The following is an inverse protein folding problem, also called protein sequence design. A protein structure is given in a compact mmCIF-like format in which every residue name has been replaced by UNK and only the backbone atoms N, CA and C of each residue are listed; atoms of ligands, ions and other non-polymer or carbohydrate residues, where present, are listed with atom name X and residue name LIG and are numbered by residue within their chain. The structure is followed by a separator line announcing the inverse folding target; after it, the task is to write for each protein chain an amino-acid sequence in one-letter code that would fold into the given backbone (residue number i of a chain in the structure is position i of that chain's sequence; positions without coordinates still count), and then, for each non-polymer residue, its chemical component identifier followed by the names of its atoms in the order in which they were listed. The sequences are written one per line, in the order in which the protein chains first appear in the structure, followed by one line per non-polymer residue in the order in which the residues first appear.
data_IF_010572493612
#
_entry.id   IF_010572493612
#
_cell.length_a   1.000
_cell.length_b   1.000
_cell.length_c   1.000
_cell.angle_alpha   90.00
_cell.angle_beta   90.00
_cell.angle_gamma   90.00
#
_symmetry.space_group_name_H-M   'P 1'
#
loop_
_entity.id
_entity.type
_entity.pdbx_description
1 polymer ?
#
# COMPACT_ATOMS: atom_id res chain seq x y z
N UNK A 1 -0.71 3.31 1.32
CA UNK A 1 -0.42 3.45 2.44
C UNK A 1 0.49 4.48 2.98
N UNK A 2 0.65 5.10 4.02
CA UNK A 2 1.86 5.07 4.62
C UNK A 2 3.09 5.13 4.55
N UNK A 3 4.46 5.08 4.06
CA UNK A 3 5.17 4.80 4.12
C UNK A 3 5.87 4.02 5.58
N UNK A 4 5.92 4.70 6.33
CA UNK A 4 5.90 4.97 8.09
C UNK A 4 5.26 3.10 8.01
N UNK A 5 3.87 3.19 8.18
CA UNK A 5 2.90 1.91 8.16
C UNK A 5 3.50 1.07 7.90
N UNK A 6 3.30 1.04 6.64
CA UNK A 6 3.57 -0.06 5.58
C UNK A 6 5.25 -0.53 6.18
N UNK A 7 6.50 0.00 6.35
CA UNK A 7 7.56 0.00 7.37
C UNK A 7 7.57 -0.33 8.38
N UNK A 8 6.74 -0.34 9.17
CA UNK A 8 6.05 -1.10 10.26
C UNK A 8 5.65 -2.83 10.08
N UNK A 9 4.96 -2.50 9.36
CA UNK A 9 4.13 -4.25 8.94
C UNK A 9 5.28 -4.89 8.79
N UNK A 10 5.92 -4.74 7.88
CA UNK A 10 7.23 -5.02 7.04
C UNK A 10 8.01 -5.49 7.90
N UNK A 11 8.19 -4.74 9.38
CA UNK A 11 9.26 -5.15 10.59
C UNK A 11 8.96 -6.17 10.94
N UNK A 12 7.78 -6.96 10.88
CA UNK A 12 7.32 -8.45 11.28
C UNK A 12 7.45 -9.66 10.94
N UNK A 13 7.93 -9.15 9.10
CA UNK A 13 8.47 -10.05 8.27
C UNK A 13 9.62 -10.27 7.94
N UNK A 14 10.65 -9.18 7.76
CA UNK A 14 12.02 -9.24 7.31
C UNK A 14 12.68 -8.16 7.95
N UNK A 15 14.22 -8.75 7.95
CA UNK A 15 15.29 -7.67 8.31
C UNK A 15 15.04 -6.28 7.85
N UNK A 16 15.94 -5.28 8.12
CA UNK A 16 16.25 -4.02 7.95
C UNK A 16 16.17 -4.07 6.67
N UNK A 17 17.71 -4.31 6.14
CA UNK A 17 17.84 -4.74 4.76
C UNK A 17 16.78 -5.25 3.75
N UNK A 18 16.33 -6.01 4.35
CA UNK A 18 15.22 -6.53 2.83
C UNK A 18 14.11 -6.04 3.13
N UNK A 19 13.42 -5.06 4.20
CA UNK A 19 12.19 -4.22 3.83
C UNK A 19 12.81 -3.11 2.85
N UNK A 20 13.81 -2.81 3.50
CA UNK A 20 14.53 -1.30 2.54
C UNK A 20 14.78 -1.64 0.88
N UNK A 21 15.20 -3.22 0.60
CA UNK A 21 15.10 -3.65 -0.76
C UNK A 21 13.54 -3.21 -0.96
N UNK A 22 12.37 -3.81 -0.37
CA UNK A 22 10.75 -4.19 -0.50
C UNK A 22 10.44 -2.28 -1.05
N UNK A 23 10.71 -2.06 -0.10
CA UNK A 23 10.30 -0.08 -0.05
C UNK A 23 11.06 0.82 -1.04
N UNK A 24 12.24 -0.04 -1.84
CA UNK A 24 12.87 0.76 -2.95
C UNK A 24 12.10 -0.02 -4.28
N UNK A 25 11.44 -1.35 -4.13
CA UNK A 25 11.40 -1.68 -5.36
C UNK A 25 12.24 -2.72 -5.99
N UNK A 26 13.01 -2.59 -5.50
CA UNK A 26 14.12 -3.86 -5.87
C UNK A 26 13.82 -5.62 -5.69
N UNK A 27 13.11 -5.47 -4.69
CA UNK A 27 12.41 -6.83 -4.39
C UNK A 27 11.12 -6.87 -3.88
N UNK A 28 10.16 -8.14 -4.13
CA UNK A 28 9.10 -7.91 -3.58
C UNK A 28 9.29 -9.15 -3.10
N UNK A 29 7.97 -8.69 -1.40
CA UNK A 29 7.98 -9.38 -0.80
C UNK A 29 7.10 -11.52 -0.90
N UNK A 30 7.50 -11.89 -0.49
CA UNK A 30 7.43 -13.31 -1.04
C UNK A 30 5.45 -13.49 -1.16
N UNK A 31 5.26 -14.31 -1.87
CA UNK A 31 3.65 -14.68 -2.23
C UNK A 31 2.58 -15.18 -0.60
N UNK A 32 3.16 -15.93 0.19
CA UNK A 32 2.41 -16.31 1.47
C UNK A 32 2.53 -14.66 2.23
N UNK A 33 3.45 -13.88 2.04
CA UNK A 33 3.64 -12.69 3.16
C UNK A 33 2.49 -11.28 2.17
N UNK A 34 2.65 -11.82 0.53
CA UNK A 34 1.37 -11.01 0.45
C UNK A 34 0.09 -11.38 0.54
N UNK A 35 -0.19 -12.31 0.29
CA UNK A 35 -1.55 -12.60 0.82
C UNK A 35 -2.05 -12.30 1.75
N UNK A 36 -0.62 -12.57 3.28
CA UNK A 36 -0.80 -11.96 4.30
C UNK A 36 -1.38 -10.61 4.88
N UNK A 37 -0.45 -10.07 4.02
CA UNK A 37 -0.37 -8.30 3.89
C UNK A 37 -1.99 -7.97 3.50
N UNK A 38 -2.30 -8.50 2.19
CA UNK A 38 -3.83 -8.63 1.63
C UNK A 38 -4.54 -8.73 2.82
N UNK A 39 -4.66 -9.63 3.35
CA UNK A 39 -6.21 -10.11 4.33
C UNK A 39 -5.83 -9.26 5.86
N UNK A 40 -5.05 -9.34 6.48
CA UNK A 40 -4.44 -8.65 7.44
C UNK A 40 -4.69 -6.78 7.40
N UNK A 41 -3.90 -6.56 6.55
CA UNK A 41 -3.72 -5.05 6.66
C UNK A 41 -4.32 -4.55 5.10
N UNK A 42 -5.25 -5.21 4.64
CA UNK A 42 -5.93 -4.90 3.19
C UNK A 42 -4.55 -4.34 2.07
N UNK A 43 -3.50 -4.68 1.93
CA UNK A 43 -2.56 -3.95 1.45
C UNK A 43 -2.80 -4.82 -0.58
N UNK A 44 -3.60 -3.79 -1.35
CA UNK A 44 -3.82 -4.27 -2.67
C UNK A 44 -2.90 -5.15 -3.05
N UNK A 45 -3.00 -5.97 -4.56
CA UNK A 45 -1.54 -6.96 -4.51
C UNK A 45 -1.02 -6.41 -5.66
N UNK A 46 -1.90 -4.97 -6.50
CA UNK A 46 -0.88 -4.61 -7.37
C UNK A 46 0.14 -3.44 -6.91
N UNK A 47 -0.34 -3.20 -5.36
CA UNK A 47 0.95 -2.21 -5.09
C UNK A 47 2.69 -2.85 -4.84
N UNK A 48 2.40 -3.98 -5.21
CA UNK A 48 4.06 -5.13 -4.86
C UNK A 48 4.49 -5.17 -6.58
N UNK A 49 3.31 -4.62 -7.91
CA UNK A 49 4.10 -4.08 -9.13
C UNK A 49 4.71 -2.95 -9.26
N UNK A 50 4.23 -1.66 -8.09
CA UNK A 50 4.91 -0.80 -8.45
C UNK A 50 4.82 0.20 -7.06
N UNK A 51 5.32 -0.03 -6.30
CA UNK A 51 5.60 0.31 -4.78
C UNK A 51 6.22 1.56 -4.19
N UNK A 52 6.60 2.05 -5.08
CA UNK A 52 7.27 3.48 -5.68
C UNK A 52 6.32 4.44 -5.79
N UNK A 53 5.55 4.27 -6.59
CA UNK A 53 4.23 4.90 -6.80
C UNK A 53 3.20 4.69 -5.86
N UNK A 54 3.15 3.78 -5.57
CA UNK A 54 2.36 3.52 -4.43
C UNK A 54 2.14 4.60 -3.11
N UNK A 55 3.42 4.22 -2.86
CA UNK A 55 3.94 4.84 -1.27
C UNK A 55 4.00 6.83 -1.91
N UNK A 56 4.56 7.05 -2.93
CA UNK A 56 4.80 8.35 -3.05
C UNK A 56 3.14 9.01 -3.58
N UNK A 57 2.30 8.76 -4.41
CA UNK A 57 1.32 8.83 -4.67
C UNK A 57 -0.06 8.53 -3.76
N UNK A 58 0.39 8.34 -1.75
CA UNK A 58 -0.67 8.01 -0.98
C UNK A 58 -0.82 9.23 -0.81
N UNK A 59 -2.16 9.36 -1.08
CA UNK A 59 -3.59 10.53 -0.40
C UNK A 59 -3.98 9.95 0.40
N UNK A 60 -3.74 10.28 1.91
CA UNK A 60 -4.76 8.94 2.91
C UNK A 60 -6.22 9.20 2.21
N UNK A 61 -7.03 8.09 2.21
CA UNK A 61 -8.51 8.30 1.96
C UNK A 61 -8.78 8.44 3.39
N UNK A 62 -9.15 10.13 3.41
CA UNK A 62 -10.11 10.30 4.25
C UNK A 62 -11.24 9.61 4.61
N UNK A 63 -11.58 9.07 5.63
CA UNK A 63 -12.41 8.31 6.01
C UNK A 63 -13.75 8.62 5.31
N UNK A 64 -13.66 8.01 4.54
CA UNK A 64 -15.33 9.20 3.86
C UNK A 64 -16.13 8.10 4.00
N UNK A 65 -17.02 7.86 4.81
CA UNK A 65 -18.51 7.49 5.14
C UNK A 65 -19.37 8.41 4.05
N UNK A 66 -18.85 8.46 2.80
CA UNK A 66 -19.66 8.96 1.91
C UNK A 66 -19.95 8.56 0.54
N UNK A 67 -21.13 8.02 0.73
CA UNK A 67 -21.78 7.12 -0.59
C UNK A 67 -21.31 8.09 -1.84
N UNK A 68 -20.96 7.09 -2.56
CA UNK A 68 -20.77 7.33 -4.49
C UNK A 68 -22.07 8.07 -4.87
N UNK A 69 -21.87 9.67 -5.00
CA UNK A 69 -22.67 10.29 -6.06
C UNK A 69 -22.37 11.74 -6.56
N UNK A 70 -21.08 12.17 -6.13
CA UNK A 70 -20.68 13.72 -6.55
C UNK A 70 -19.66 14.13 -7.32
N UNK A 71 -19.31 13.21 -8.10
CA UNK A 71 -18.26 13.20 -9.36
C UNK A 71 -18.63 13.65 -10.78
N UNK A 72 -20.14 13.56 -11.02
CA UNK A 72 -20.87 14.26 -12.37
C UNK A 72 -21.82 14.96 -12.70
N UNK A 73 -21.61 16.38 -11.51
CA UNK A 73 -22.29 17.58 -11.68
C UNK A 73 -21.43 18.74 -11.86
N UNK A 74 -20.21 18.54 -12.23
CA UNK A 74 -19.26 19.59 -12.26
C UNK A 74 -18.68 19.94 -13.75
N UNK A 75 -19.71 18.69 -14.90
CA UNK A 75 -19.13 19.42 -16.10
C UNK A 75 -20.48 19.50 -17.14
N UNK A 76 -21.31 20.59 -16.38
CA UNK A 76 -22.47 21.20 -17.07
C UNK A 76 -22.40 22.29 -16.96
#
# INVERSE_FOLDING_TARGET
MERKKLKEILNNYYSVSMRNMILRGERRPEYTVIVELHKVHGVPFDVWIDIKSFIANYIPKAETGATINDAYVLAQ
#
